data_IF_453262812232
#
_entry.id   IF_453262812232
#
_cell.length_a   1.000
_cell.length_b   1.000
_cell.length_c   1.000
_cell.angle_alpha   90.00
_cell.angle_beta   90.00
_cell.angle_gamma   90.00
#
_symmetry.space_group_name_H-M   'P 1'
#
loop_
_entity.id
_entity.type
_entity.pdbx_description
1 polymer ?
#
# COMPACT_ATOMS: atom_id res chain seq x y z
N UNK A 1 -13.73 0.42 11.58
CA UNK A 1 -14.55 -1.01 11.44
C UNK A 1 -13.72 -1.75 12.02
N UNK A 2 -13.93 -2.69 12.24
CA UNK A 2 -13.17 -4.03 12.59
C UNK A 2 -11.96 -4.82 11.52
N UNK A 3 -10.81 -5.14 11.91
CA UNK A 3 -10.13 -5.56 10.91
C UNK A 3 -10.61 -6.57 10.02
N UNK A 4 -10.18 -6.94 8.64
CA UNK A 4 -10.73 -7.88 8.26
C UNK A 4 -10.45 -9.16 8.52
N UNK A 5 -11.28 -10.66 8.96
CA UNK A 5 -10.64 -11.76 9.04
C UNK A 5 -11.03 -12.84 8.35
N UNK A 6 -12.18 -12.59 7.30
CA UNK A 6 -11.75 -13.57 5.90
C UNK A 6 -11.50 -12.97 4.78
N UNK A 7 -11.66 -14.10 4.09
CA UNK A 7 -11.27 -13.74 2.47
C UNK A 7 -12.17 -12.37 1.82
N UNK A 8 -13.83 -12.75 2.23
CA UNK A 8 -14.71 -11.69 1.76
C UNK A 8 -14.32 -10.61 2.27
N UNK A 9 -14.92 -10.47 3.42
CA UNK A 9 -14.31 -9.36 4.79
C UNK A 9 -13.33 -8.76 4.10
N UNK A 10 -12.05 -8.90 3.45
CA UNK A 10 -10.66 -8.36 3.16
C UNK A 10 -10.93 -7.53 1.95
N UNK A 11 -11.60 -8.50 1.02
CA UNK A 11 -11.49 -7.92 -0.51
C UNK A 11 -13.03 -6.73 -0.37
N UNK A 12 -14.06 -6.61 0.38
CA UNK A 12 -15.42 -5.80 0.41
C UNK A 12 -14.75 -4.45 1.27
N UNK A 13 -13.72 -4.90 2.11
CA UNK A 13 -13.57 -3.77 2.79
C UNK A 13 -12.01 -2.96 1.87
N UNK A 14 -11.32 -3.70 1.22
CA UNK A 14 -10.64 -3.36 0.03
C UNK A 14 -11.01 -2.38 -0.76
N UNK A 15 -12.03 -3.12 -1.79
CA UNK A 15 -12.84 -2.47 -2.89
C UNK A 15 -13.84 -0.98 -2.13
N UNK A 16 -14.42 -1.26 -0.96
CA UNK A 16 -14.81 0.09 -0.33
C UNK A 16 -14.22 1.44 -0.04
N UNK A 17 -13.04 0.75 0.39
CA UNK A 17 -11.39 2.01 0.78
C UNK A 17 -11.11 2.03 -0.45
N UNK A 18 -11.16 1.87 -1.59
CA UNK A 18 -10.50 2.18 -2.47
C UNK A 18 -11.18 2.97 -3.42
N UNK A 19 -12.62 2.91 -3.29
CA UNK A 19 -13.71 3.37 -3.96
C UNK A 19 -13.95 4.62 -3.01
N UNK A 20 -13.72 5.20 -2.20
CA UNK A 20 -13.47 6.18 -0.91
C UNK A 20 -12.73 7.03 -1.10
N UNK A 21 -11.31 6.53 -1.35
CA UNK A 21 -10.07 7.30 -1.70
C UNK A 21 -10.36 7.78 -3.35
N UNK A 22 -11.28 7.59 -4.14
CA UNK A 22 -11.42 7.56 -5.50
C UNK A 22 -12.54 8.88 -5.32
N UNK A 23 -13.41 8.50 -4.56
CA UNK A 23 -14.48 9.43 -4.49
C UNK A 23 -13.99 10.76 -3.62
N UNK A 24 -13.16 11.04 -2.95
CA UNK A 24 -12.19 11.60 -2.66
C UNK A 24 -11.50 12.10 -3.61
N UNK A 25 -10.54 11.76 -3.91
CA UNK A 25 -9.90 12.34 -5.14
C UNK A 25 -10.71 13.01 -6.04
N UNK A 26 -11.49 12.65 -6.78
CA UNK A 26 -12.64 13.13 -7.62
C UNK A 26 -13.32 14.29 -7.13
N UNK A 27 -13.27 14.16 -5.90
CA UNK A 27 -13.92 15.87 -5.13
C UNK A 27 -12.97 16.96 -5.47
N UNK A 28 -11.64 16.88 -5.12
CA UNK A 28 -10.73 18.01 -5.43
C UNK A 28 -10.79 18.78 -6.77
N UNK A 29 -10.89 19.92 -6.60
CA UNK A 29 -10.66 20.63 -8.00
C UNK A 29 -9.55 20.40 -9.03
N UNK A 30 -9.25 20.53 -10.04
CA UNK A 30 -8.46 20.01 -10.98
C UNK A 30 -7.22 21.24 -10.36
N UNK A 31 -7.36 21.84 -10.32
CA UNK A 31 -6.90 23.44 -10.16
C UNK A 31 -5.79 23.46 -8.61
N UNK A 32 -6.36 22.64 -7.82
CA UNK A 32 -5.65 22.64 -5.89
C UNK A 32 -4.97 20.88 -6.30
N UNK A 33 -4.92 20.02 -7.06
CA UNK A 33 -4.63 18.72 -6.99
C UNK A 33 -3.12 18.72 -6.88
N UNK A 34 -2.50 19.48 -7.50
CA UNK A 34 -0.88 19.34 -7.66
C UNK A 34 -0.69 20.80 -6.88
N UNK A 35 -0.99 21.06 -6.00
CA UNK A 35 -0.71 22.39 -4.74
C UNK A 35 -0.17 21.76 -3.85
N UNK A 36 1.30 21.79 -3.25
CA UNK A 36 1.65 21.60 -2.40
C UNK A 36 0.81 21.50 -0.36
N UNK A 37 0.67 20.43 -0.57
CA UNK A 37 0.40 20.17 1.23
C UNK A 37 1.09 21.51 2.17
N UNK A 38 0.29 21.82 3.41
CA UNK A 38 1.11 22.78 3.84
C UNK A 38 0.74 22.50 5.10
N UNK A 39 1.44 21.52 5.76
CA UNK A 39 1.29 21.20 7.45
C UNK A 39 2.09 22.04 8.63
N UNK A 40 2.67 23.00 8.36
CA UNK A 40 4.00 23.36 8.98
C UNK A 40 3.57 24.07 10.20
N UNK A 41 2.29 24.61 10.10
CA UNK A 41 1.46 25.37 11.40
C UNK A 41 0.58 24.28 11.95
N UNK A 42 0.56 22.77 11.80
CA UNK A 42 -0.11 21.81 12.59
C UNK A 42 1.46 20.92 13.83
N UNK A 43 1.14 21.39 14.54
CA UNK A 43 2.05 20.55 15.69
C UNK A 43 1.91 19.16 16.05
N UNK A 44 0.34 18.53 15.95
CA UNK A 44 0.25 17.19 15.84
C UNK A 44 0.57 16.55 15.04
N UNK A 45 1.07 16.85 13.84
CA UNK A 45 1.29 15.91 12.76
C UNK A 45 3.32 15.85 12.79
N UNK A 46 3.15 14.20 13.80
CA UNK A 46 5.24 14.41 13.83
C UNK A 46 5.82 13.36 13.09
N UNK A 47 4.49 12.88 12.34
CA UNK A 47 5.10 11.35 11.93
C UNK A 47 5.67 11.68 10.46
N UNK A 48 6.25 11.10 9.50
CA UNK A 48 7.40 11.39 8.72
C UNK A 48 6.85 11.76 7.52
N UNK A 49 5.43 11.06 7.45
CA UNK A 49 4.64 10.91 6.35
C UNK A 49 4.17 12.82 6.11
N UNK A 50 3.93 13.41 6.98
CA UNK A 50 3.66 14.85 6.71
C UNK A 50 4.27 15.24 6.35
N UNK A 51 5.65 15.31 6.40
CA UNK A 51 6.65 16.14 5.93
C UNK A 51 7.08 15.19 4.35
N UNK A 52 7.50 14.25 3.77
CA UNK A 52 7.78 13.34 2.75
C UNK A 52 6.24 13.54 1.97
N UNK A 53 5.36 13.25 1.94
CA UNK A 53 4.26 13.88 0.75
C UNK A 53 3.89 14.89 0.60
N UNK A 54 4.35 15.38 -0.38
CA UNK A 54 3.92 16.43 -0.54
C UNK A 54 2.59 17.05 -1.09
N UNK A 55 2.18 16.37 -1.51
CA UNK A 55 0.91 16.25 -2.76
C UNK A 55 0.42 15.33 -3.21
N UNK A 56 -0.73 14.77 -4.01
CA UNK A 56 -1.47 13.71 -4.00
C UNK A 56 -0.44 12.97 -4.93
N UNK A 57 -0.16 12.90 -6.02
CA UNK A 57 0.83 12.04 -6.20
C UNK A 57 1.65 11.91 -5.53
N UNK A 58 2.44 11.85 -4.53
CA UNK A 58 3.66 11.25 -3.53
C UNK A 58 2.66 10.76 -2.56
N UNK A 59 1.22 10.81 -2.22
CA UNK A 59 0.78 9.93 -1.55
C UNK A 59 -0.14 8.57 -2.61
N UNK A 60 -0.22 8.50 -3.74
CA UNK A 60 -0.30 7.56 -4.85
C UNK A 60 0.95 7.35 -4.84
N UNK A 61 1.70 7.40 -5.10
CA UNK A 61 3.00 6.40 -5.96
C UNK A 61 3.96 5.87 -4.15
N UNK A 62 3.42 6.63 -3.03
CA UNK A 62 3.64 5.76 -1.38
C UNK A 62 2.77 4.53 -1.68
N UNK A 63 1.23 4.65 -1.95
CA UNK A 63 0.45 3.23 -1.81
C UNK A 63 0.97 2.36 -3.16
N UNK A 64 1.35 3.07 -3.98
CA UNK A 64 2.11 1.85 -4.95
C UNK A 64 2.68 1.00 -5.13
N UNK A 65 4.07 1.86 -4.17
CA UNK A 65 5.10 0.78 -4.49
C UNK A 65 4.69 0.05 -3.27
N UNK A 66 3.67 0.26 -2.18
CA UNK A 66 3.53 -1.31 -1.04
C UNK A 66 2.64 -2.19 -1.93
N UNK A 67 1.90 -1.61 -2.73
CA UNK A 67 1.35 -2.70 -3.48
C UNK A 67 2.26 -3.33 -4.34
N UNK A 68 3.52 -3.05 -4.53
CA UNK A 68 4.57 -3.49 -5.48
C UNK A 68 5.16 -4.34 -4.52
N UNK A 69 5.69 -3.86 -3.32
CA UNK A 69 6.64 -4.83 -2.23
C UNK A 69 5.40 -6.08 -2.03
N UNK A 70 4.15 -5.95 -1.67
CA UNK A 70 3.21 -6.93 -0.95
C UNK A 70 3.04 -8.07 -2.74
N UNK A 71 3.11 -7.71 -3.70
CA UNK A 71 2.99 -8.72 -5.12
C UNK A 71 4.22 -9.15 -5.57
N UNK A 72 5.19 -8.49 -5.14
CA UNK A 72 6.92 -9.10 -5.34
C UNK A 72 6.89 -10.20 -4.28
N UNK A 73 6.39 -9.79 -3.39
CA UNK A 73 6.89 -10.43 -1.94
C UNK A 73 6.35 -11.58 -1.82
N UNK A 74 5.08 -11.96 -2.63
CA UNK A 74 4.16 -12.80 -2.96
C UNK A 74 4.76 -14.00 -3.65
N UNK A 75 4.86 -13.31 -5.06
CA UNK A 75 5.41 -13.52 -6.05
C UNK A 75 6.08 -14.97 -6.07
N UNK A 76 7.68 -14.33 -5.71
CA UNK A 76 8.85 -14.82 -5.75
C UNK A 76 8.65 -16.03 -4.28
N UNK A 77 8.14 -15.86 -3.26
CA UNK A 77 7.92 -16.95 -1.86
C UNK A 77 7.02 -18.10 -2.67
N UNK A 78 6.10 -17.76 -3.15
CA UNK A 78 5.31 -18.56 -3.93
C UNK A 78 6.09 -19.27 -4.94
N UNK A 79 6.96 -18.94 -5.52
CA UNK A 79 7.64 -19.85 -6.71
C UNK A 79 8.76 -20.39 -6.15
N UNK A 80 9.00 -20.07 -4.49
CA UNK A 80 10.69 -21.25 -3.59
C UNK A 80 11.47 -19.98 -3.59
N UNK A 81 11.20 -19.11 -4.00
CA UNK A 81 12.29 -18.10 -4.30
C UNK A 81 12.01 -16.92 -2.76
N UNK A 82 12.50 -17.43 -1.87
CA UNK A 82 12.74 -16.57 -0.38
C UNK A 82 13.09 -15.62 -0.33
N UNK A 83 12.35 -14.49 0.29
CA UNK A 83 12.21 -13.21 0.06
C UNK A 83 12.07 -12.01 1.56
N UNK A 84 12.66 -11.67 1.98
CA UNK A 84 11.92 -10.68 3.16
C UNK A 84 10.57 -9.66 2.42
N UNK A 85 9.98 -9.24 2.91
CA UNK A 85 8.52 -8.47 2.63
C UNK A 85 9.37 -7.39 2.47
N UNK A 86 10.26 -6.49 3.47
CA UNK A 86 10.72 -5.10 3.32
C UNK A 86 12.27 -5.51 2.55
N UNK A 87 12.51 -4.95 1.31
CA UNK A 87 13.81 -4.96 0.27
C UNK A 87 14.58 -4.97 1.12
N UNK A 88 15.89 -5.53 1.07
CA UNK A 88 17.22 -5.04 1.62
C UNK A 88 18.34 -3.96 1.35
N UNK A 89 18.31 -2.81 2.09
CA UNK A 89 18.79 -3.33 3.48
C UNK A 89 18.16 -2.91 4.50
N UNK A 90 16.80 -2.91 4.01
CA UNK A 90 15.67 -2.09 4.85
C UNK A 90 15.10 -2.91 6.05
N UNK A 91 14.46 -2.81 6.97
CA UNK A 91 13.52 -3.81 8.19
C UNK A 91 12.63 -2.65 8.57
N UNK A 92 11.61 -3.51 9.79
CA UNK A 92 10.34 -2.77 10.19
C UNK A 92 11.03 -1.11 10.90
N UNK A 93 12.33 -0.74 11.21
CA UNK A 93 12.63 0.04 11.96
C UNK A 93 13.39 0.94 11.29
N UNK A 94 13.92 0.60 9.61
CA UNK A 94 14.24 1.59 9.07
C UNK A 94 13.04 1.60 7.70
N UNK A 95 12.39 0.94 7.28
CA UNK A 95 11.34 1.19 6.43
C UNK A 95 10.56 2.81 6.23
N UNK A 96 10.73 3.63 6.97
CA UNK A 96 10.94 5.32 6.86
C UNK A 96 11.75 5.57 6.12
N UNK A 97 12.73 5.43 6.02
CA UNK A 97 14.12 5.09 5.15
C UNK A 97 13.56 4.61 3.48
N UNK A 98 13.37 3.75 3.23
CA UNK A 98 12.58 2.93 1.92
C UNK A 98 11.61 3.88 1.83
N UNK A 99 10.57 4.39 2.81
CA UNK A 99 9.27 5.12 1.57
C UNK A 99 9.87 6.78 1.70
N UNK A 100 11.03 7.09 2.23
CA UNK A 100 11.76 8.00 1.26
C UNK A 100 12.47 7.96 0.18
N UNK A 101 12.97 7.00 0.20
CA UNK A 101 13.58 6.33 -1.42
C UNK A 101 12.73 6.36 -2.20
N UNK A 102 10.89 5.76 -1.72
CA UNK A 102 9.97 5.66 -2.70
C UNK A 102 9.63 7.08 -3.08
N UNK A 103 9.38 8.40 -2.44
CA UNK A 103 8.79 9.23 -2.39
C UNK A 103 10.26 10.07 -3.58
N UNK A 104 11.74 9.99 -3.19
CA UNK A 104 12.82 10.07 -4.24
C UNK A 104 12.63 9.34 -5.96
N UNK A 105 12.40 8.39 -6.01
CA UNK A 105 12.13 7.27 -7.31
C UNK A 105 10.65 8.04 -8.11
N UNK A 106 9.90 8.59 -7.28
CA UNK A 106 8.98 9.21 -7.93
C UNK A 106 8.78 11.02 -8.51
N UNK A 107 9.95 11.56 -8.16
CA UNK A 107 9.55 13.28 -8.26
C UNK A 107 9.54 13.89 -9.87
N UNK A 108 9.65 12.91 -10.79
CA UNK A 108 9.34 12.98 -12.37
C UNK A 108 8.32 11.65 -12.84
N UNK A 109 7.23 11.50 -11.58
CA UNK A 109 6.09 10.57 -12.10
C UNK A 109 5.57 11.89 -12.14
N UNK A 110 4.55 11.90 -13.29
CA UNK A 110 3.16 12.59 -13.66
C UNK A 110 1.84 12.56 -12.75
N UNK A 111 0.87 13.53 -11.96
CA UNK A 111 -0.03 12.93 -11.10
C UNK A 111 -0.87 11.96 -11.88
N UNK A 112 -1.18 12.06 -13.48
CA UNK A 112 -2.10 11.09 -13.99
C UNK A 112 -1.45 9.66 -13.98
N UNK A 113 -0.28 9.55 -14.60
CA UNK A 113 0.18 8.34 -13.98
C UNK A 113 0.45 7.71 -12.92
N UNK A 114 1.05 8.55 -11.43
CA UNK A 114 0.58 8.10 -10.08
C UNK A 114 -0.80 7.27 -10.23
N UNK A 115 -1.99 8.14 -10.46
CA UNK A 115 -2.98 7.76 -10.62
C UNK A 115 -3.80 6.04 -11.58
N UNK A 116 -2.75 6.34 -12.81
CA UNK A 116 -2.80 4.96 -13.55
C UNK A 116 -2.35 3.66 -12.94
N UNK A 117 -1.00 4.01 -12.24
CA UNK A 117 -0.32 3.19 -11.53
C UNK A 117 -0.93 2.41 -10.21
N UNK A 118 -1.21 3.30 -9.34
CA UNK A 118 -2.25 2.62 -8.56
C UNK A 118 -3.97 2.19 -8.90
N UNK A 119 -4.47 2.63 -9.71
CA UNK A 119 -5.56 1.30 -10.23
C UNK A 119 -4.61 0.02 -10.83
N UNK A 120 -4.03 -0.05 -11.64
CA UNK A 120 -3.46 -1.28 -11.77
C UNK A 120 -2.73 -1.84 -11.17
N UNK A 121 -1.93 -1.25 -9.73
CA UNK A 121 -1.04 -2.10 -8.91
C UNK A 121 -2.53 -2.63 -7.90
N UNK A 122 -3.16 -1.76 -7.79
CA UNK A 122 -4.35 -2.12 -6.59
C UNK A 122 -5.57 -3.48 -7.93
N UNK A 123 -5.64 -3.79 -8.37
CA UNK A 123 -6.38 -4.39 -9.54
C UNK A 123 -5.69 -5.68 -9.71
N UNK A 124 -4.15 -5.88 -9.89
CA UNK A 124 -3.09 -7.04 -9.44
C UNK A 124 -3.51 -7.50 -8.09
N UNK A 125 -2.83 -6.48 -6.70
CA UNK A 125 -3.33 -6.79 -5.89
C UNK A 125 -4.47 -7.16 -5.63
N UNK A 126 -5.64 -7.18 -5.78
CA UNK A 126 -6.90 -7.65 -5.49
C UNK A 126 -7.11 -9.23 -6.60
N UNK A 127 -6.91 -9.05 -7.69
CA UNK A 127 -6.71 -10.82 -8.95
C UNK A 127 -5.57 -11.65 -7.60
N UNK A 128 -4.66 -11.15 -7.19
CA UNK A 128 -3.73 -12.09 -6.33
C UNK A 128 -4.59 -13.03 -5.02
N UNK A 129 -4.71 -11.75 -4.73
CA UNK A 129 -6.02 -12.20 -3.53
C UNK A 129 -6.90 -12.96 -3.36
N UNK A 130 -7.67 -13.16 -4.57
CA UNK A 130 -8.25 -14.17 -5.27
C UNK A 130 -8.32 -15.50 -5.69
N UNK A 131 -6.73 -15.40 -5.54
CA UNK A 131 -6.11 -16.94 -6.19
C UNK A 131 -5.93 -17.67 -4.38
N UNK A 132 -6.15 -16.96 -3.48
CA UNK A 132 -6.02 -17.43 -2.17
C UNK A 132 -7.38 -17.99 -1.61
N UNK A 133 -7.39 -19.10 -0.80
CA UNK A 133 -8.10 -19.57 0.27
C UNK A 133 -8.33 -18.69 0.98
N UNK A 134 -9.67 -18.57 1.92
CA UNK A 134 -9.74 -18.13 3.51
C UNK A 134 -8.51 -18.95 3.89
N UNK A 135 -8.55 -20.02 4.08
CA UNK A 135 -7.24 -20.82 4.94
C UNK A 135 -6.06 -20.52 4.71
N UNK A 136 -5.90 -20.15 3.54
CA UNK A 136 -4.20 -20.02 3.24
C UNK A 136 -4.22 -18.37 3.59
N UNK A 137 -4.89 -17.16 3.35
CA UNK A 137 -4.92 -16.12 3.95
C UNK A 137 -4.82 -15.69 5.79
N UNK A 138 -6.12 -16.50 6.20
CA UNK A 138 -6.11 -15.91 7.83
C UNK A 138 -5.84 -17.26 8.77
N UNK A 139 -4.75 -18.27 7.99
CA UNK A 139 -4.15 -19.19 9.08
C UNK A 139 -2.94 -18.32 9.65
N UNK A 140 -2.71 -18.66 10.52
CA UNK A 140 -1.27 -17.98 11.53
C UNK A 140 -0.29 -19.36 10.64
N UNK A 141 1.05 -18.68 10.31
CA UNK A 141 2.06 -19.61 9.49
C UNK A 141 1.40 -20.57 8.55
N UNK A 142 0.26 -20.50 7.62
CA UNK A 142 0.37 -21.23 6.74
C UNK A 142 1.51 -21.23 5.90
N UNK A 143 1.82 -19.93 5.89
CA UNK A 143 2.97 -20.13 4.31
C UNK A 143 4.13 -20.01 5.44
N UNK A 144 5.20 -20.60 5.46
CA UNK A 144 6.50 -20.42 6.21
C UNK A 144 7.28 -18.41 6.31
N UNK A 145 7.19 -18.43 5.14
CA UNK A 145 7.46 -16.80 4.63
C UNK A 145 6.66 -15.83 5.59
N UNK A 146 5.35 -15.69 5.89
CA UNK A 146 4.59 -15.43 7.03
C UNK A 146 4.97 -14.94 8.31
N UNK A 147 6.21 -15.57 8.33
CA UNK A 147 6.88 -15.25 10.37
C UNK A 147 5.59 -15.54 11.18
N UNK A 148 5.13 -14.44 12.19
CA UNK A 148 4.03 -15.06 13.12
C UNK A 148 2.97 -14.46 13.27
N UNK A 149 3.06 -13.83 11.26
CA UNK A 149 1.19 -13.37 11.00
C UNK A 149 0.30 -14.21 10.19
N UNK A 150 -0.62 -13.83 9.42
CA UNK A 150 -1.15 -14.35 8.76
C UNK A 150 -0.73 -13.45 7.20
N UNK A 151 -1.28 -13.94 5.80
CA UNK A 151 -0.62 -13.48 4.64
C UNK A 151 -1.72 -12.39 4.87
N UNK A 152 -3.32 -12.54 5.17
CA UNK A 152 -3.94 -11.51 5.10
C UNK A 152 -3.50 -10.59 5.71
N UNK A 153 -3.25 -10.56 7.03
CA UNK A 153 -2.67 -9.09 7.28
C UNK A 153 -1.81 -8.55 6.95
N UNK A 154 -0.82 -8.83 5.88
CA UNK A 154 -0.08 -8.25 4.99
C UNK A 154 -1.26 -7.59 4.00
N UNK A 155 -1.79 -8.34 3.58
CA UNK A 155 -3.24 -8.14 2.03
C UNK A 155 -3.58 -6.70 2.98
N UNK A 156 -4.62 -6.74 4.12
CA UNK A 156 -5.15 -5.95 4.95
C UNK A 156 -4.52 -4.47 5.16
N UNK A 157 -3.00 -4.71 5.30
CA UNK A 157 -2.04 -3.79 5.55
C UNK A 157 -2.36 -3.06 4.36
N UNK A 158 -1.71 -3.25 3.32
CA UNK A 158 -1.72 -2.77 1.71
C UNK A 158 -2.85 -2.21 1.05
N UNK A 159 -4.00 -3.03 1.51
CA UNK A 159 -5.46 -2.50 0.15
C UNK A 159 -6.16 -2.05 1.45
N UNK A 160 -6.29 -2.12 2.70
CA UNK A 160 -7.44 -1.43 3.41
C UNK A 160 -7.06 -0.80 5.05
N UNK A 161 -5.74 -0.96 5.02
CA UNK A 161 -5.60 0.37 6.28
C UNK A 161 -5.91 1.45 5.96
#
# INVERSE_FOLDING_TARGET
MARPTTKIELIETAAVKFDKLWEVIDSIPQEIMEIPFDFSNDPKKKEAHWTRDKNLRDVLVHLFEWHELLLNWINSNSEGEEMPFLPHPYNWKTYGELNQEFWCRHQETKLESAKEMLKLSHNAVMELIEEFTDKQLFTKKYFDWTGTTTLGSYCVSATSS
#
